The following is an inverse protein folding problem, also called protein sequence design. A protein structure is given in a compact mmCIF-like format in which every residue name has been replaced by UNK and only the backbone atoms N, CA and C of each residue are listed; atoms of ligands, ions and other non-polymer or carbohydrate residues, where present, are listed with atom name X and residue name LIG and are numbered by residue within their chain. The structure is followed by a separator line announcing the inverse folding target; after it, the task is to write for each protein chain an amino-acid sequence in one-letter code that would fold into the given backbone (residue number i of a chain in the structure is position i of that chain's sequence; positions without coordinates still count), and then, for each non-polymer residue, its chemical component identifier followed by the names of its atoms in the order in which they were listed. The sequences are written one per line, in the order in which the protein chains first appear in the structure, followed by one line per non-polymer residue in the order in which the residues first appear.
data_IF_032575741585
#
_entry.id   IF_032575741585
#
_cell.length_a   1.000
_cell.length_b   1.000
_cell.length_c   1.000
_cell.angle_alpha   90.00
_cell.angle_beta   90.00
_cell.angle_gamma   90.00
#
_symmetry.space_group_name_H-M   'P 1'
#
loop_
_entity.id
_entity.type
_entity.pdbx_description
1 polymer ?
#
# COMPACT_ATOMS: atom_id res chain seq x y z
N UNK A 1 26.49 -11.47 11.47
CA UNK A 1 26.76 -12.66 12.19
C UNK A 1 27.36 -12.06 13.62
N UNK A 2 28.73 -12.61 12.87
CA UNK A 2 29.98 -11.45 14.55
C UNK A 2 29.46 -10.56 15.16
N UNK A 3 28.92 -9.51 14.40
CA UNK A 3 28.34 -8.24 15.10
C UNK A 3 27.01 -8.68 16.04
N UNK A 4 26.29 -9.92 15.67
CA UNK A 4 25.50 -9.98 16.87
C UNK A 4 25.96 -11.18 17.99
N UNK A 5 27.33 -11.47 18.00
CA UNK A 5 27.45 -12.38 19.18
C UNK A 5 27.69 -13.66 18.42
N UNK A 6 28.38 -14.06 17.28
CA UNK A 6 28.36 -15.68 17.57
C UNK A 6 29.20 -16.19 18.54
N UNK A 7 28.10 -17.13 19.08
CA UNK A 7 29.04 -18.03 19.99
C UNK A 7 29.72 -18.53 19.63
N UNK A 8 31.47 -18.41 20.79
CA UNK A 8 31.91 -19.92 20.21
C UNK A 8 31.64 -21.30 20.56
N UNK A 9 32.27 -22.43 19.55
CA UNK A 9 31.39 -23.83 19.22
C UNK A 9 31.74 -23.69 20.65
N UNK A 10 30.21 -24.25 21.03
CA UNK A 10 29.89 -24.50 22.51
C UNK A 10 29.28 -23.70 23.51
N UNK A 11 29.14 -22.89 23.19
CA UNK A 11 28.28 -21.92 24.02
C UNK A 11 26.72 -21.46 23.66
N UNK A 12 26.48 -21.55 24.55
CA UNK A 12 24.62 -21.24 24.66
C UNK A 12 24.79 -19.82 23.87
N UNK A 13 23.57 -19.86 22.78
CA UNK A 13 23.52 -18.94 21.94
C UNK A 13 23.38 -17.57 22.71
N UNK A 14 24.16 -16.42 22.45
CA UNK A 14 23.86 -15.42 22.75
C UNK A 14 22.11 -14.58 22.54
N UNK A 15 21.47 -14.18 23.51
CA UNK A 15 20.06 -13.43 23.45
C UNK A 15 19.62 -12.60 22.30
N UNK A 16 20.70 -11.67 21.55
CA UNK A 16 20.88 -11.16 20.34
C UNK A 16 20.86 -11.82 19.33
N UNK A 17 22.36 -12.74 19.51
CA UNK A 17 22.14 -13.72 18.08
C UNK A 17 20.61 -14.40 17.55
N UNK A 18 20.29 -15.01 18.97
CA UNK A 18 18.80 -15.64 18.95
C UNK A 18 17.45 -14.67 17.89
N UNK A 19 17.79 -13.20 18.47
CA UNK A 19 16.73 -12.42 18.39
C UNK A 19 16.69 -12.27 16.46
N UNK A 20 18.14 -12.15 15.89
CA UNK A 20 18.65 -11.48 14.36
C UNK A 20 18.76 -12.81 13.74
N UNK A 21 18.81 -13.45 13.95
CA UNK A 21 19.15 -14.97 13.07
C UNK A 21 18.29 -16.09 13.51
N UNK A 22 17.78 -16.66 13.05
CA UNK A 22 18.02 -17.16 11.13
C UNK A 22 17.38 -15.78 10.83
N UNK A 23 17.96 -14.88 9.77
CA UNK A 23 17.52 -13.74 8.92
C UNK A 23 15.92 -14.32 8.45
N UNK A 24 15.04 -13.60 8.28
CA UNK A 24 13.43 -13.74 7.95
C UNK A 24 13.45 -13.96 6.26
N UNK A 25 14.49 -12.97 5.97
CA UNK A 25 14.77 -12.85 4.16
C UNK A 25 15.82 -12.48 3.69
N UNK A 26 16.92 -13.31 2.99
CA UNK A 26 17.95 -12.51 2.29
C UNK A 26 17.30 -11.90 0.88
N UNK A 27 17.08 -10.89 0.79
CA UNK A 27 16.88 -9.80 -0.05
C UNK A 27 18.14 -9.37 -1.43
N UNK A 28 18.12 -10.27 -2.39
CA UNK A 28 19.14 -9.84 -3.53
C UNK A 28 19.11 -9.70 -4.53
N UNK A 29 20.22 -9.14 -5.31
CA UNK A 29 20.70 -8.84 -6.88
C UNK A 29 20.44 -10.67 -7.51
N UNK A 30 19.51 -11.01 -8.53
CA UNK A 30 19.41 -12.19 -9.27
C UNK A 30 20.94 -12.32 -9.80
N UNK A 31 21.93 -12.11 -9.67
CA UNK A 31 23.20 -11.85 -9.99
C UNK A 31 24.24 -12.65 -9.22
N UNK A 32 23.58 -12.78 -8.05
CA UNK A 32 24.27 -13.32 -6.85
C UNK A 32 23.12 -14.35 -6.05
N UNK A 33 22.84 -14.71 -6.72
CA UNK A 33 21.05 -16.18 -6.57
C UNK A 33 22.14 -17.01 -5.82
N UNK A 34 23.59 -17.85 -6.76
CA UNK A 34 24.31 -18.58 -6.45
C UNK A 34 25.31 -18.80 -5.65
N UNK A 35 25.23 -17.77 -5.37
CA UNK A 35 26.33 -17.41 -3.76
C UNK A 35 25.54 -17.75 -2.75
N UNK A 36 24.40 -17.19 -2.52
CA UNK A 36 23.36 -17.13 -1.30
C UNK A 36 22.06 -18.43 -1.10
N UNK A 37 22.42 -18.69 -2.82
CA UNK A 37 21.27 -20.39 -2.23
C UNK A 37 22.13 -21.59 -2.30
N UNK A 38 23.15 -21.44 -2.75
CA UNK A 38 24.43 -22.65 -2.56
C UNK A 38 25.31 -22.48 -1.30
N UNK A 39 26.30 -21.33 -1.94
CA UNK A 39 27.82 -21.20 -1.10
C UNK A 39 27.61 -20.89 0.47
N UNK A 40 26.50 -20.35 0.12
CA UNK A 40 25.85 -19.56 1.83
C UNK A 40 25.54 -20.72 2.51
N UNK A 41 24.24 -21.69 1.97
CA UNK A 41 24.11 -22.25 3.30
C UNK A 41 24.93 -23.59 3.32
N UNK A 42 25.35 -23.52 2.39
CA UNK A 42 26.91 -25.02 2.70
C UNK A 42 28.19 -24.20 3.89
N UNK A 43 28.38 -22.98 3.71
CA UNK A 43 28.84 -22.36 5.03
C UNK A 43 28.17 -22.77 6.01
N UNK A 44 26.74 -21.97 6.36
CA UNK A 44 25.85 -22.19 7.55
C UNK A 44 25.47 -24.10 7.96
N UNK A 45 25.04 -24.34 7.41
CA UNK A 45 25.39 -26.12 7.25
C UNK A 45 26.81 -26.78 8.49
N UNK A 46 28.03 -26.26 7.44
CA UNK A 46 29.58 -26.86 8.01
C UNK A 46 29.52 -25.61 9.39
N UNK A 47 29.06 -24.97 9.80
CA UNK A 47 28.75 -24.29 11.03
C UNK A 47 28.47 -24.42 11.96
N UNK A 48 27.24 -25.17 11.16
CA UNK A 48 26.00 -25.82 12.70
C UNK A 48 25.20 -24.59 12.93
N UNK A 49 24.56 -23.48 12.15
CA UNK A 49 24.16 -22.54 12.62
C UNK A 49 22.32 -22.99 11.33
N UNK A 50 22.02 -21.94 11.96
CA UNK A 50 20.61 -22.03 10.79
C UNK A 50 20.66 -21.47 9.62
N UNK A 51 20.02 -22.15 8.75
CA UNK A 51 19.66 -21.25 7.38
C UNK A 51 18.65 -19.98 7.34
N UNK A 52 18.64 -19.28 7.00
CA UNK A 52 17.55 -17.87 6.67
C UNK A 52 16.55 -18.46 6.22
N UNK A 53 15.26 -18.07 6.54
CA UNK A 53 14.27 -18.48 6.27
C UNK A 53 14.09 -18.17 4.68
N UNK A 54 14.55 -17.61 3.99
CA UNK A 54 14.01 -17.31 2.62
C UNK A 54 14.71 -16.41 2.07
N UNK A 55 15.33 -16.79 0.64
CA UNK A 55 16.31 -16.13 0.12
C UNK A 55 15.37 -15.42 -1.34
N UNK A 56 15.29 -14.34 -1.52
CA UNK A 56 15.12 -13.87 -2.51
C UNK A 56 15.17 -13.11 -3.76
N UNK A 57 15.28 -13.59 -4.84
CA UNK A 57 16.43 -12.40 -5.54
C UNK A 57 15.49 -11.79 -6.61
N UNK A 58 15.55 -10.60 -6.38
CA UNK A 58 15.15 -9.33 -7.55
C UNK A 58 15.72 -9.29 -8.55
N UNK A 59 15.16 -8.63 -9.91
CA UNK A 59 15.42 -8.33 -10.81
C UNK A 59 16.46 -6.80 -11.05
N UNK A 60 16.70 -6.54 -12.54
CA UNK A 60 17.06 -5.71 -12.88
C UNK A 60 16.03 -4.21 -12.93
N UNK A 61 16.66 -3.03 -12.63
CA UNK A 61 16.25 -1.87 -13.54
C UNK A 61 16.59 -1.59 -14.80
N UNK A 62 15.97 -1.36 -15.71
CA UNK A 62 16.05 -0.75 -16.80
C UNK A 62 15.65 1.00 -17.11
N UNK A 63 16.61 1.73 -18.17
CA UNK A 63 15.73 2.81 -17.95
C UNK A 63 15.94 3.01 -19.58
N UNK A 64 14.19 3.57 -20.05
CA UNK A 64 14.04 3.42 -21.35
C UNK A 64 14.34 2.70 -22.20
N UNK A 65 14.30 1.05 -21.68
CA UNK A 65 14.12 0.10 -22.35
C UNK A 65 16.07 -0.11 -22.58
N UNK A 66 16.66 0.57 -21.83
CA UNK A 66 18.14 -0.07 -21.80
C UNK A 66 18.67 -0.25 -20.48
N UNK A 67 19.72 -0.83 -20.50
CA UNK A 67 21.22 -1.31 -19.58
C UNK A 67 21.56 0.06 -18.69
N UNK A 68 20.90 0.32 -17.56
CA UNK A 68 21.55 1.98 -17.42
C UNK A 68 23.25 1.57 -17.06
N UNK A 69 23.59 2.61 -17.78
CA UNK A 69 25.25 2.66 -17.56
C UNK A 69 25.51 3.95 -17.31
N UNK A 70 26.63 4.69 -16.43
CA UNK A 70 26.80 5.63 -15.93
C UNK A 70 27.38 6.28 -17.49
N UNK A 71 28.30 5.34 -18.23
CA UNK A 71 28.74 5.67 -20.03
C UNK A 71 27.56 6.21 -20.82
N UNK A 72 26.76 5.60 -20.73
CA UNK A 72 25.47 5.75 -21.75
C UNK A 72 24.80 6.98 -20.98
N UNK A 73 24.56 7.69 -19.89
CA UNK A 73 23.92 8.48 -19.24
C UNK A 73 22.70 8.40 -18.95
N UNK A 74 22.04 7.12 -19.39
CA UNK A 74 20.85 6.57 -18.38
C UNK A 74 21.04 6.53 -17.21
N UNK A 75 21.63 6.29 -16.13
CA UNK A 75 21.50 5.86 -15.14
C UNK A 75 20.83 6.98 -14.24
N UNK A 76 19.78 6.75 -13.39
CA UNK A 76 19.14 7.22 -12.92
C UNK A 76 20.12 7.77 -11.52
N UNK A 77 20.75 8.88 -11.01
CA UNK A 77 20.86 9.34 -10.11
C UNK A 77 20.70 9.97 -8.59
N UNK A 78 21.31 9.68 -8.21
CA UNK A 78 20.29 10.04 -6.73
C UNK A 78 19.76 11.26 -6.66
N UNK A 79 20.41 12.51 -7.03
CA UNK A 79 19.81 13.93 -8.04
C UNK A 79 18.36 13.56 -8.60
N UNK A 80 18.51 13.07 -9.55
CA UNK A 80 17.23 12.76 -10.31
C UNK A 80 16.19 11.98 -8.99
N UNK A 81 16.19 11.17 -8.45
CA UNK A 81 15.71 10.59 -7.81
C UNK A 81 14.90 11.51 -6.38
N UNK A 82 16.11 12.40 -6.03
CA UNK A 82 15.84 13.71 -5.24
C UNK A 82 14.45 14.62 -5.59
N UNK A 83 14.79 14.41 -7.00
CA UNK A 83 14.17 16.05 -7.42
C UNK A 83 12.37 15.43 -8.04
N UNK A 84 12.74 13.84 -8.33
CA UNK A 84 11.36 13.11 -8.33
C UNK A 84 10.78 12.92 -7.04
N UNK A 85 11.13 12.89 -5.86
CA UNK A 85 10.79 12.97 -4.67
C UNK A 85 10.36 14.23 -3.99
N UNK A 86 11.16 15.33 -4.55
CA UNK A 86 10.67 16.50 -4.57
C UNK A 86 9.43 17.02 -4.83
N UNK A 87 9.15 16.72 -6.47
CA UNK A 87 7.75 16.78 -7.00
C UNK A 87 6.81 16.20 -6.71
N UNK A 88 7.14 14.96 -6.54
CA UNK A 88 5.74 14.07 -5.91
C UNK A 88 5.48 12.93 -4.57
N UNK A 89 6.84 13.39 -4.38
CA UNK A 89 6.50 13.00 -2.35
C UNK A 89 7.53 11.19 -2.56
N UNK A 90 8.25 11.21 -1.72
CA UNK A 90 9.06 9.85 -1.30
C UNK A 90 7.86 8.71 -1.72
N UNK A 91 7.11 8.83 -1.42
CA UNK A 91 6.09 7.64 -1.02
C UNK A 91 5.10 7.07 -2.46
N UNK A 92 5.25 7.91 -3.79
CA UNK A 92 4.74 8.09 -4.76
C UNK A 92 5.80 7.34 -5.97
N UNK A 93 7.25 7.66 -5.12
CA UNK A 93 8.12 7.27 -5.61
C UNK A 93 8.71 5.58 -5.59
N UNK A 94 8.42 5.50 -4.23
CA UNK A 94 8.38 3.81 -3.90
C UNK A 94 6.75 3.40 -4.29
N UNK A 95 5.58 3.75 -4.12
CA UNK A 95 4.72 2.95 -4.85
C UNK A 95 4.90 2.44 -6.19
N UNK A 96 5.26 3.38 -7.12
CA UNK A 96 5.63 3.11 -8.52
C UNK A 96 6.68 1.70 -8.36
N UNK A 97 7.82 1.85 -7.85
CA UNK A 97 8.32 1.39 -8.25
C UNK A 97 7.89 -0.26 -7.55
N UNK A 98 7.32 -0.48 -6.60
CA UNK A 98 6.39 -1.82 -6.08
C UNK A 98 5.47 -2.50 -7.01
N UNK A 99 4.89 -1.10 -7.35
CA UNK A 99 3.78 -1.50 -8.45
C UNK A 99 3.74 -1.63 -9.97
N UNK A 100 4.70 -0.76 -10.33
CA UNK A 100 5.17 -1.25 -11.81
C UNK A 100 5.59 -2.58 -12.31
N UNK A 101 6.43 -3.38 -11.50
CA UNK A 101 6.51 -4.61 -11.77
C UNK A 101 6.55 -5.78 -11.15
N UNK A 102 6.51 -6.72 -11.63
CA UNK A 102 6.38 -8.37 -11.04
C UNK A 102 8.00 -8.58 -9.64
N UNK A 103 7.38 -8.14 -8.81
CA UNK A 103 9.06 -8.22 -8.14
C UNK A 103 9.51 -9.51 -8.20
N UNK A 104 11.44 -9.47 -8.35
CA UNK A 104 11.77 -10.84 -9.05
C UNK A 104 11.89 -10.84 -10.34
N UNK A 105 10.80 -9.63 -11.47
CA UNK A 105 11.70 -9.73 -12.83
C UNK A 105 11.95 -8.57 -13.18
N UNK A 106 12.96 -8.43 -14.35
CA UNK A 106 13.52 -7.00 -14.85
C UNK A 106 12.52 -6.29 -15.03
N UNK A 107 12.66 -5.11 -14.64
CA UNK A 107 11.84 -4.04 -15.00
C UNK A 107 12.50 -2.48 -16.25
N UNK A 108 11.79 -1.77 -16.43
CA UNK A 108 11.85 -0.62 -17.36
C UNK A 108 11.49 0.76 -16.26
N UNK A 109 12.48 1.49 -15.50
CA UNK A 109 11.91 3.08 -15.72
C UNK A 109 11.67 3.93 -16.91
N UNK A 110 10.45 4.38 -16.76
CA UNK A 110 10.24 5.53 -17.76
C UNK A 110 9.50 6.34 -16.92
N UNK A 111 10.04 7.78 -17.32
CA UNK A 111 9.32 9.08 -16.72
C UNK A 111 7.92 9.41 -17.31
N UNK A 112 7.52 9.19 -18.57
CA UNK A 112 6.53 8.75 -18.82
C UNK A 112 5.19 7.75 -18.38
N UNK A 113 5.88 6.43 -17.65
CA UNK A 113 4.91 5.79 -17.53
C UNK A 113 4.79 5.96 -15.55
N UNK A 114 6.00 6.39 -15.25
CA UNK A 114 5.74 6.74 -13.86
C UNK A 114 4.60 7.83 -13.76
N UNK A 115 4.60 8.91 -14.53
CA UNK A 115 3.53 9.92 -14.36
C UNK A 115 2.16 9.62 -14.77
N UNK A 116 1.72 8.81 -15.87
CA UNK A 116 0.81 7.72 -16.15
C UNK A 116 0.24 7.03 -14.79
N UNK A 117 1.44 5.97 -14.27
CA UNK A 117 1.03 5.97 -12.75
C UNK A 117 0.33 6.34 -11.96
N UNK A 118 0.77 7.27 -11.75
CA UNK A 118 0.75 8.25 -10.61
C UNK A 118 -0.64 8.66 -10.56
N UNK A 119 -0.70 9.35 -12.52
CA UNK A 119 -2.11 9.61 -12.12
C UNK A 119 -3.41 8.93 -11.99
N UNK A 120 -3.08 8.14 -12.95
CA UNK A 120 -3.99 7.09 -12.91
C UNK A 120 -4.54 6.32 -11.78
N UNK A 121 -3.78 6.05 -10.69
CA UNK A 121 -3.78 4.69 -9.30
C UNK A 121 -4.11 6.17 -8.27
N UNK A 122 -3.17 6.69 -8.46
CA UNK A 122 -3.22 8.22 -6.80
C UNK A 122 -4.25 9.14 -7.03
N UNK A 123 -3.94 10.12 -8.00
CA UNK A 123 -4.60 10.96 -8.67
C UNK A 123 -5.93 10.90 -9.10
N UNK A 124 -6.33 9.94 -10.25
CA UNK A 124 -7.88 10.24 -10.27
C UNK A 124 -8.23 8.75 -9.93
N UNK A 125 -7.79 8.08 -9.00
CA UNK A 125 -8.42 6.99 -8.48
C UNK A 125 -8.81 6.98 -6.75
N UNK A 126 -7.39 6.83 -5.97
CA UNK A 126 -7.87 7.00 -4.80
C UNK A 126 -7.72 8.26 -4.37
N UNK A 127 -7.45 9.26 -4.95
CA UNK A 127 -7.56 10.68 -4.09
C UNK A 127 -8.98 11.22 -4.75
N UNK A 128 -9.14 10.63 -6.18
CA UNK A 128 -10.38 11.32 -6.12
C UNK A 128 -11.26 10.65 -5.43
N UNK A 129 -11.24 9.43 -4.84
CA UNK A 129 -12.31 8.63 -3.98
C UNK A 129 -12.18 9.21 -2.80
N UNK A 130 -11.15 9.67 -2.15
CA UNK A 130 -11.04 10.13 -0.66
C UNK A 130 -11.94 11.41 -0.84
N UNK A 131 -11.31 12.36 -1.88
CA UNK A 131 -11.59 13.63 -1.91
C UNK A 131 -13.49 13.99 -2.36
N UNK A 132 -13.80 13.18 -3.11
CA UNK A 132 -15.28 12.66 -3.19
C UNK A 132 -15.75 12.41 -2.01
N UNK A 133 -15.66 11.35 -1.24
CA UNK A 133 -16.67 10.76 -0.36
C UNK A 133 -16.41 12.08 1.04
N UNK A 134 -15.41 12.79 1.39
CA UNK A 134 -14.77 13.32 2.34
C UNK A 134 -16.05 15.05 1.90
N UNK A 135 -16.01 15.37 0.70
CA UNK A 135 -16.92 16.58 0.01
C UNK A 135 -18.26 16.01 0.54
N UNK A 136 -18.69 15.09 -0.10
CA UNK A 136 -19.84 14.43 0.13
C UNK A 136 -20.73 14.27 1.48
N UNK A 137 -20.31 13.95 1.99
CA UNK A 137 -20.10 14.12 4.03
C UNK A 137 -20.12 15.42 4.31
N UNK A 138 -19.51 16.46 4.10
CA UNK A 138 -19.02 17.46 4.62
C UNK A 138 -20.58 18.42 3.97
N UNK A 139 -20.92 17.85 2.59
CA UNK A 139 -21.97 18.81 1.79
C UNK A 139 -23.29 17.64 2.45
N UNK A 140 -23.63 16.67 3.24
CA UNK A 140 -24.73 16.31 2.95
C UNK A 140 -25.16 15.62 4.42
N UNK A 141 -24.19 15.72 5.64
CA UNK A 141 -23.71 15.44 6.61
C UNK A 141 -23.24 16.90 8.22
N UNK A 142 -22.96 17.72 7.05
CA UNK A 142 -22.22 18.46 8.19
C UNK A 142 -20.69 18.08 8.35
N UNK A 143 -20.13 17.61 7.96
CA UNK A 143 -19.03 16.92 8.10
C UNK A 143 -18.86 15.95 8.61
N UNK A 144 -19.79 15.59 9.43
CA UNK A 144 -19.94 14.14 10.40
C UNK A 144 -19.94 13.06 9.46
N UNK A 145 -19.39 11.61 10.33
CA UNK A 145 -19.37 10.18 9.22
C UNK A 145 -20.69 9.89 9.94
N UNK A 146 -21.87 9.88 8.88
CA UNK A 146 -23.42 9.14 9.30
C UNK A 146 -23.14 7.67 9.62
N UNK A 147 -24.30 7.28 10.50
CA UNK A 147 -24.41 6.01 10.93
C UNK A 147 -25.18 5.01 10.02
N UNK A 148 -24.41 4.05 9.89
CA UNK A 148 -25.28 3.18 8.29
C UNK A 148 -26.04 2.15 8.61
N UNK A 149 -27.08 2.35 7.95
CA UNK A 149 -28.19 1.27 8.42
C UNK A 149 -27.82 -0.43 7.50
N UNK A 150 -27.78 -1.25 8.04
CA UNK A 150 -27.54 -2.43 7.74
C UNK A 150 -27.98 -3.38 6.83
N UNK A 151 -29.21 -2.71 6.44
CA UNK A 151 -30.16 -3.19 5.75
C UNK A 151 -30.17 -2.69 4.73
N UNK A 152 -29.43 -2.00 4.31
CA UNK A 152 -29.00 -1.33 2.85
C UNK A 152 -27.98 -2.70 1.89
N UNK A 153 -28.53 -3.74 1.16
CA UNK A 153 -27.80 -4.50 0.49
C UNK A 153 -26.78 -3.73 -0.53
N UNK A 154 -27.18 -2.65 -1.15
CA UNK A 154 -25.89 -2.64 -1.78
C UNK A 154 -24.29 -2.14 -2.21
N UNK A 155 -24.33 -2.17 -0.67
CA UNK A 155 -22.35 -2.28 -0.44
C UNK A 155 -21.92 -3.91 -0.34
N UNK A 156 -22.65 -4.81 -1.11
CA UNK A 156 -22.34 -6.40 -0.98
C UNK A 156 -21.12 -6.45 -1.95
N UNK A 157 -20.99 -5.51 -3.13
CA UNK A 157 -19.76 -5.77 -3.71
C UNK A 157 -18.20 -5.02 -3.40
N UNK A 158 -18.55 -3.79 -2.65
CA UNK A 158 -17.69 -3.10 -2.17
C UNK A 158 -17.06 -3.87 -0.74
N UNK A 159 -18.05 -4.66 0.31
CA UNK A 159 -17.63 -5.36 1.07
C UNK A 159 -16.79 -6.87 0.92
N UNK A 160 -17.29 -7.53 -0.11
CA UNK A 160 -16.89 -8.54 -1.06
C UNK A 160 -15.39 -8.09 -1.37
N UNK A 161 -15.21 -7.49 -1.61
CA UNK A 161 -14.15 -6.82 -2.60
C UNK A 161 -12.78 -6.56 -1.31
N UNK A 162 -13.55 -5.82 0.00
CA UNK A 162 -12.68 -5.57 0.90
C UNK A 162 -12.33 -7.26 1.99
N UNK A 163 -13.41 -7.58 1.61
CA UNK A 163 -13.41 -9.45 2.43
C UNK A 163 -11.84 -9.93 1.65
N UNK A 164 -12.03 -9.50 0.08
CA UNK A 164 -10.60 -10.24 -0.62
C UNK A 164 -9.46 -9.66 -0.41
N UNK A 165 -9.51 -8.67 -0.08
CA UNK A 165 -8.13 -7.69 0.24
C UNK A 165 -7.52 -7.58 1.48
N UNK A 166 -8.22 -7.75 2.29
CA UNK A 166 -8.47 -8.72 3.71
C UNK A 166 -7.28 -10.08 3.50
N UNK A 167 -8.30 -11.02 3.42
CA UNK A 167 -7.68 -12.29 2.86
C UNK A 167 -6.51 -12.51 1.86
N UNK A 168 -6.24 -11.68 0.85
CA UNK A 168 -4.92 -12.02 0.33
C UNK A 168 -3.91 -11.21 1.24
N UNK A 169 -3.76 -10.38 1.56
CA UNK A 169 -2.84 -9.74 2.27
C UNK A 169 -1.54 -10.10 2.27
N UNK A 170 -1.83 -10.99 3.85
CA UNK A 170 -0.72 -11.69 4.59
C UNK A 170 -0.41 -12.54 2.94
N UNK A 171 -0.58 -13.52 2.65
CA UNK A 171 0.09 -14.12 1.64
C UNK A 171 1.04 -13.13 0.76
N UNK A 172 0.09 -12.13 -0.09
CA UNK A 172 0.79 -11.24 -1.42
C UNK A 172 2.06 -10.62 -0.37
N UNK A 173 1.79 -10.22 0.59
CA UNK A 173 3.34 -9.61 1.57
C UNK A 173 4.34 -10.69 1.87
N UNK A 174 4.12 -11.90 2.10
CA UNK A 174 5.08 -12.78 2.66
C UNK A 174 5.89 -12.96 1.19
N UNK A 175 5.08 -13.72 0.23
CA UNK A 175 5.41 -13.76 -1.04
C UNK A 175 6.00 -12.69 -2.03
N UNK A 176 6.16 -11.74 -1.36
CA UNK A 176 6.92 -10.75 -1.96
C UNK A 176 6.29 -9.95 -3.12
N UNK A 177 4.68 -9.99 -3.70
CA UNK A 177 4.00 -10.12 -4.30
C UNK A 177 3.19 -8.13 -3.99
N UNK A 178 4.46 -7.70 -4.29
CA UNK A 178 3.93 -6.69 -3.80
C UNK A 178 3.10 -5.64 -5.33
N UNK A 179 2.86 -5.87 -6.58
CA UNK A 179 2.43 -5.53 -7.52
C UNK A 179 0.77 -5.98 -7.18
N UNK A 180 0.67 -7.13 -6.89
CA UNK A 180 -0.83 -8.14 -7.08
C UNK A 180 -0.96 -7.22 -5.50
N UNK A 181 -0.59 -6.99 -4.42
CA UNK A 181 -0.67 -6.60 -3.21
C UNK A 181 -1.48 -5.17 -3.63
N UNK A 182 -0.73 -4.42 -4.17
CA UNK A 182 -1.56 -2.84 -4.80
C UNK A 182 -2.37 -3.34 -5.35
N UNK A 183 -2.52 -4.07 -6.25
CA UNK A 183 -3.69 -4.09 -7.04
C UNK A 183 -4.76 -4.37 -6.47
N UNK A 184 -5.07 -5.32 -5.30
CA UNK A 184 -6.14 -5.60 -4.28
C UNK A 184 -6.74 -4.76 -3.25
N UNK A 185 -5.69 -3.70 -3.00
CA UNK A 185 -6.06 -2.27 -2.54
C UNK A 185 -6.88 -1.61 -3.60
N UNK A 186 -6.27 -1.18 -4.76
CA UNK A 186 -6.66 -0.88 -5.73
C UNK A 186 -7.78 -1.49 -6.81
N UNK A 187 -8.38 -2.19 -6.07
CA UNK A 187 -9.62 -3.18 -6.92
C UNK A 187 -11.02 -2.83 -5.89
N UNK A 188 -10.30 -2.44 -4.34
CA UNK A 188 -11.40 -1.84 -3.49
C UNK A 188 -11.66 -0.45 -3.95
N UNK A 189 -10.67 0.06 -4.09
CA UNK A 189 -10.75 1.79 -4.77
C UNK A 189 -11.54 1.74 -5.93
N UNK A 190 -11.47 0.87 -6.89
CA UNK A 190 -12.33 0.96 -8.45
C UNK A 190 -13.64 0.24 -7.75
N UNK A 191 -14.15 -0.79 -7.56
CA UNK A 191 -15.20 -0.88 -6.73
C UNK A 191 -16.01 0.18 -6.18
N UNK A 192 -15.50 0.84 -5.27
CA UNK A 192 -15.69 1.76 -4.75
C UNK A 192 -15.90 3.07 -5.24
N UNK A 193 -15.57 3.09 -6.24
CA UNK A 193 -15.65 4.68 -7.32
C UNK A 193 -16.97 4.03 -8.00
N UNK A 194 -16.82 2.75 -8.81
CA UNK A 194 -18.19 2.23 -9.29
C UNK A 194 -19.55 2.39 -8.38
N UNK A 195 -19.50 1.98 -7.16
CA UNK A 195 -20.53 2.11 -6.39
C UNK A 195 -21.07 3.57 -6.39
N UNK A 196 -19.86 4.15 -6.19
CA UNK A 196 -20.68 6.04 -6.14
C UNK A 196 -21.18 6.79 -7.27
N UNK A 197 -20.67 6.15 -8.45
CA UNK A 197 -21.31 6.21 -9.60
C UNK A 197 -23.00 5.29 -9.94
N UNK A 198 -23.03 4.26 -9.47
CA UNK A 198 -24.48 3.27 -9.60
C UNK A 198 -25.53 3.93 -8.40
N UNK A 199 -24.81 4.26 -7.70
CA UNK A 199 -26.05 4.27 -6.23
C UNK A 199 -26.15 5.63 -6.37
N UNK A 200 -25.39 6.93 -7.07
CA UNK A 200 -25.44 8.15 -7.30
C UNK A 200 -26.21 8.92 -6.48
N UNK A 201 -25.49 9.27 -5.17
CA UNK A 201 -25.34 9.37 -3.96
C UNK A 201 -25.57 11.33 -3.93
N UNK A 202 -25.44 11.39 -5.03
CA UNK A 202 -25.83 13.29 -5.55
C UNK A 202 -27.07 13.58 -5.80
N UNK A 203 -27.86 12.34 -6.75
CA UNK A 203 -29.51 12.48 -6.49
C UNK A 203 -30.09 12.06 -4.99
N UNK A 204 -29.56 10.96 -4.91
CA UNK A 204 -30.00 10.61 -3.64
C UNK A 204 -30.44 11.84 -2.47
N UNK A 205 -29.46 12.45 -2.25
CA UNK A 205 -28.96 13.89 -1.46
C UNK A 205 -30.36 14.78 -1.40
N UNK A 206 -31.23 14.79 -2.58
CA UNK A 206 -32.32 15.42 -3.17
C UNK A 206 -33.73 15.15 -2.68
N UNK A 207 -33.79 14.05 -2.01
CA UNK A 207 -35.10 13.11 -1.49
C UNK A 207 -34.52 12.83 0.56
N UNK A 208 -35.27 12.93 0.89
CA UNK A 208 -34.98 13.37 2.49
C UNK A 208 -35.61 11.80 3.01
N UNK A 209 -36.18 11.39 2.52
CA UNK A 209 -36.80 10.03 2.70
C UNK A 209 -35.71 8.72 2.16
N UNK A 210 -34.81 8.79 1.21
CA UNK A 210 -33.65 8.51 0.88
C UNK A 210 -32.42 8.63 2.05
N UNK A 211 -32.52 9.36 3.14
CA UNK A 211 -31.70 9.76 4.14
C UNK A 211 -30.35 8.80 4.69
N UNK A 212 -31.15 7.65 5.16
CA UNK A 212 -30.41 6.62 5.55
C UNK A 212 -29.73 5.24 4.72
N UNK A 213 -30.48 5.57 3.44
CA UNK A 213 -29.23 4.72 2.25
C UNK A 213 -28.20 5.77 1.90
N UNK A 214 -28.58 7.35 2.35
CA UNK A 214 -27.09 7.70 1.48
C UNK A 214 -26.53 8.09 2.57
N UNK A 215 -26.75 7.62 3.86
CA UNK A 215 -25.87 7.38 5.21
C UNK A 215 -24.90 6.09 5.27
N UNK A 216 -25.61 5.31 4.96
CA UNK A 216 -25.02 4.03 4.26
C UNK A 216 -24.16 3.90 3.35
N UNK A 217 -24.41 4.51 2.27
CA UNK A 217 -23.70 4.67 0.74
C UNK A 217 -22.27 5.64 1.18
N UNK A 218 -22.43 6.99 2.57
CA UNK A 218 -21.29 7.62 2.44
C UNK A 218 -20.34 6.98 3.56
N UNK A 219 -20.85 6.29 4.65
CA UNK A 219 -20.17 5.29 5.55
C UNK A 219 -19.65 4.33 4.75
N UNK A 220 -20.18 3.73 3.56
CA UNK A 220 -19.38 2.61 2.73
C UNK A 220 -18.20 3.07 2.29
N UNK A 221 -18.22 4.24 1.76
CA UNK A 221 -17.15 4.71 0.68
C UNK A 221 -15.74 5.18 1.94
N UNK A 222 -16.24 5.68 2.85
CA UNK A 222 -15.14 6.22 3.87
C UNK A 222 -14.61 5.01 4.81
N UNK A 223 -15.61 4.06 4.96
CA UNK A 223 -14.45 2.56 5.61
C UNK A 223 -13.77 2.34 4.48
N UNK A 224 -14.11 1.99 3.50
CA UNK A 224 -13.81 1.37 1.94
C UNK A 224 -12.15 2.43 1.84
N UNK A 225 -12.05 3.75 2.14
CA UNK A 225 -11.01 4.57 2.03
C UNK A 225 -9.99 4.20 2.90
N UNK A 226 -11.16 4.23 4.83
CA UNK A 226 -10.03 3.99 5.92
C UNK A 226 -9.13 2.27 5.02
N UNK A 227 -9.84 1.45 5.14
CA UNK A 227 -9.08 -0.08 4.94
C UNK A 227 -8.25 0.62 3.94
N UNK A 228 -8.26 1.00 2.51
CA UNK A 228 -7.12 0.64 1.82
C UNK A 228 -6.04 1.21 2.31
N UNK A 229 -6.05 2.93 2.92
CA UNK A 229 -5.26 3.77 3.44
C UNK A 229 -4.21 2.69 4.21
N UNK A 230 -4.88 1.66 5.03
CA UNK A 230 -4.90 1.11 6.17
C UNK A 230 -3.78 0.00 5.66
N UNK A 231 -4.24 -0.76 4.67
CA UNK A 231 -3.34 -1.78 3.46
C UNK A 231 -1.83 -1.10 2.91
N UNK A 232 -2.50 -0.29 2.26
CA UNK A 232 -1.21 0.83 1.29
C UNK A 232 -0.82 1.79 2.30
N UNK A 233 -0.44 1.50 3.61
CA UNK A 233 -0.05 2.44 4.99
C UNK A 233 1.76 1.97 4.93
N UNK A 234 2.33 0.61 4.30
CA UNK A 234 3.75 -0.02 4.37
C UNK A 234 3.94 0.70 3.18
N UNK A 235 3.43 1.44 2.20
CA UNK A 235 4.24 1.79 0.63
C UNK A 235 3.66 3.13 1.05
N UNK A 236 2.80 3.64 0.91
CA UNK A 236 2.75 5.21 1.58
C UNK A 236 2.70 5.89 2.91
N UNK A 237 3.97 5.39 3.53
CA UNK A 237 4.08 5.72 4.98
C UNK A 237 3.73 7.27 4.87
N UNK A 238 3.83 8.23 4.43
CA UNK A 238 3.40 9.71 5.23
C UNK A 238 1.82 9.82 4.45
N UNK A 239 1.79 9.50 3.07
CA UNK A 239 0.45 9.78 2.80
C UNK A 239 -0.85 9.21 3.10
N UNK A 240 -0.68 7.66 3.47
CA UNK A 240 -1.84 7.32 4.29
C UNK A 240 -2.24 7.75 5.68
N UNK A 241 -1.68 8.29 6.64
CA UNK A 241 -1.40 8.71 7.86
C UNK A 241 -2.36 10.26 7.55
N UNK A 242 -1.82 10.70 6.57
CA UNK A 242 -2.33 12.07 6.08
C UNK A 242 -3.81 12.37 5.93
N UNK A 243 -4.04 11.22 4.99
CA UNK A 243 -5.19 10.64 4.18
C UNK A 243 -5.87 10.40 5.50
N UNK A 244 -6.07 9.16 6.48
CA UNK A 244 -6.52 9.01 7.76
C UNK A 244 -7.16 9.69 8.00
N UNK A 245 -5.84 10.76 9.03
CA UNK A 245 -6.57 12.37 9.40
C UNK A 245 -7.39 12.90 9.11
N UNK A 246 -7.50 12.99 7.28
CA UNK A 246 -8.69 13.66 6.70
C UNK A 246 -9.86 12.73 7.20
N UNK A 247 -9.89 11.19 7.11
CA UNK A 247 -11.31 10.62 7.61
C UNK A 247 -11.31 10.88 9.64
N UNK A 248 -10.79 11.76 10.10
CA UNK A 248 -10.51 11.84 11.33
C UNK A 248 -10.41 10.83 12.17
N UNK A 249 -9.22 10.05 11.64
CA UNK A 249 -8.86 9.11 11.64
C UNK A 249 -6.81 9.00 12.57
N UNK A 250 -6.88 10.14 12.92
CA UNK A 250 -5.37 10.51 13.27
C UNK A 250 -4.44 9.83 13.85
N UNK A 251 -5.26 9.01 15.31
CA UNK A 251 -4.63 8.22 16.10
C UNK A 251 -5.34 6.95 16.44
N UNK A 252 -5.89 6.58 15.08
CA UNK A 252 -6.42 5.45 14.68
C UNK A 252 -4.70 4.07 14.69
N UNK A 253 -5.17 3.10 15.55
CA UNK A 253 -4.49 2.01 15.31
C UNK A 253 -4.13 1.72 13.64
N UNK A 254 -2.48 1.45 13.07
CA UNK A 254 -2.61 1.48 11.96
C UNK A 254 -2.39 -0.31 11.95
N UNK A 255 -2.21 -1.48 13.24
CA UNK A 255 -1.89 -2.85 13.31
C UNK A 255 -2.99 -3.25 12.44
N UNK A 256 -2.77 -4.31 11.45
CA UNK A 256 -3.21 -5.16 10.52
C UNK A 256 -4.80 -5.73 11.68
N UNK A 257 -4.19 -6.36 12.78
CA UNK A 257 -5.11 -7.10 13.53
C UNK A 257 -6.01 -6.69 14.07
N UNK A 258 -6.31 -5.11 13.88
CA UNK A 258 -7.06 -4.78 14.35
C UNK A 258 -7.34 -3.58 13.39
N UNK A 259 -6.71 -2.64 12.59
CA UNK A 259 -6.99 -1.86 11.93
C UNK A 259 -7.78 -2.37 10.42
N UNK A 260 -7.02 -3.52 9.90
CA UNK A 260 -6.93 -4.23 9.28
C UNK A 260 -8.82 -5.01 8.88
N UNK A 261 -9.48 -4.63 9.62
CA UNK A 261 -10.50 -5.00 9.55
C UNK A 261 -12.01 -4.11 8.95
N UNK A 262 -12.66 -4.71 8.38
CA UNK A 262 -13.71 -4.03 8.10
C UNK A 262 -15.03 -3.69 9.06
N UNK A 263 -14.93 -2.19 9.36
CA UNK A 263 -16.41 -2.09 10.09
C UNK A 263 -15.74 -1.01 11.21
N UNK A 264 -14.78 -0.49 11.20
CA UNK A 264 -13.55 -0.37 12.29
C UNK A 264 -14.10 1.03 12.53
N UNK A 265 -13.79 1.74 10.94
CA UNK A 265 -14.39 3.23 11.43
C UNK A 265 -15.91 3.64 12.08
N UNK A 266 -15.56 4.51 13.29
CA UNK A 266 -16.54 4.84 14.03
C UNK A 266 -17.42 6.46 13.56
N UNK A 267 -18.94 5.60 12.99
CA UNK A 267 -19.93 6.79 12.97
C UNK A 267 -19.74 7.97 14.52
N UNK A 268 -20.09 9.12 13.30
CA UNK A 268 -20.33 10.64 14.51
C UNK A 268 -18.77 10.98 14.34
N UNK A 269 -17.84 10.61 14.35
CA UNK A 269 -16.53 11.15 14.08
C UNK A 269 -16.35 12.63 12.71
N UNK A 270 -16.09 13.24 13.03
CA UNK A 270 -15.71 14.65 11.83
C UNK A 270 -14.42 14.38 11.23
N UNK A 271 -15.07 14.45 9.42
CA UNK A 271 -14.43 14.54 8.21
C UNK A 271 -13.46 16.17 8.57
N UNK A 272 -12.18 15.70 7.94
CA UNK A 272 -11.43 16.82 7.47
C UNK A 272 -11.62 17.48 6.39
N UNK A 273 -11.14 18.74 6.22
CA UNK A 273 -10.86 19.35 4.72
C UNK A 273 -10.72 18.49 3.96
N UNK A 274 -11.33 18.76 2.47
CA UNK A 274 -10.86 18.02 1.41
C UNK A 274 -10.27 18.20 0.37
N UNK A 275 -9.08 18.19 0.92
CA UNK A 275 -7.78 18.47 0.51
C UNK A 275 -7.15 17.94 -0.59
N UNK A 276 -6.71 18.13 -2.30
CA UNK A 276 -6.48 16.80 -3.11
C UNK A 276 -4.82 16.18 -2.26
N UNK A 277 -5.16 15.20 -2.19
CA UNK A 277 -3.61 14.34 -1.02
C UNK A 277 -3.10 13.98 -2.66
N UNK A 278 -3.43 13.88 -3.50
CA UNK A 278 -2.52 13.54 -4.87
C UNK A 278 -2.93 14.50 -6.01
N UNK A 279 -2.22 15.64 -6.21
CA UNK A 279 -2.77 16.63 -7.25
C UNK A 279 -2.10 16.21 -8.66
N UNK A 280 -3.64 16.32 -9.59
CA UNK A 280 -2.86 16.03 -10.70
C UNK A 280 -1.50 16.87 -11.23
N UNK A 281 -0.34 15.72 -11.95
CA UNK A 281 0.46 16.69 -12.40
C UNK A 281 0.09 16.50 -14.43
N UNK A 282 0.89 17.23 -14.82
CA UNK A 282 0.80 17.85 -16.14
C UNK A 282 1.94 17.01 -17.01
#
# INVERSE_FOLDING_TARGET
INALGLPAIGDEHDDEFAKYWPASIHLIGKDILWFHAVYWPCILMASDLPLPKQIYAHGWWTAEGQKMSKTLGNFISCEQIDEICGEYGRDVYKYYLLRAITFGSDGDFSAEQFRQTYNADLANSLGNLLSRTVKMIGKYFDGVLPDPNEEVLEAVDVKASAAALIAAAPELMDGCAFNKYIQAALDLVHTTNQFIENTAPFTLAKDETQRERLATIMYTCAEAVRLTLVYLQPILSDKAPAALAILGQSDASTEFATAGQWGVLQPGITVGPAEPLFPRKS
#
